data_IF_807158550105
#
_entry.id   IF_807158550105
#
_cell.length_a   1.000
_cell.length_b   1.000
_cell.length_c   1.000
_cell.angle_alpha   90.00
_cell.angle_beta   90.00
_cell.angle_gamma   90.00
#
_symmetry.space_group_name_H-M   'P 1'
#
loop_
_entity.id
_entity.type
_entity.pdbx_description
1 polymer ?
#
# COMPACT_ATOMS: atom_id res chain seq x y z
N UNK A 1 -19.96 -7.77 9.03
CA UNK A 1 -19.86 -6.60 8.19
C UNK A 1 -19.52 -6.95 6.87
N UNK A 2 -20.65 -5.87 6.51
CA UNK A 2 -21.08 -6.67 4.89
C UNK A 2 -20.53 -5.28 3.93
N UNK A 3 -19.46 -4.50 4.19
CA UNK A 3 -18.67 -3.15 3.52
C UNK A 3 -18.28 -4.24 2.09
N UNK A 4 -17.81 -5.14 2.10
CA UNK A 4 -16.88 -5.28 0.85
C UNK A 4 -17.62 -6.37 0.32
N UNK A 5 -18.07 -6.51 -1.27
CA UNK A 5 -18.06 -7.67 -1.72
C UNK A 5 -17.24 -8.42 -2.29
N UNK A 6 -16.55 -9.52 -1.99
CA UNK A 6 -14.86 -10.08 -1.96
C UNK A 6 -14.62 -10.34 -3.38
N UNK A 7 -16.20 -10.17 -4.46
CA UNK A 7 -15.08 -10.09 -5.83
C UNK A 7 -14.34 -8.79 -6.56
N UNK A 8 -14.99 -7.87 -5.66
CA UNK A 8 -14.02 -6.74 -5.63
C UNK A 8 -12.51 -6.17 -5.54
N UNK A 9 -12.03 -7.30 -4.80
CA UNK A 9 -10.70 -7.84 -4.39
C UNK A 9 -10.18 -8.78 -5.39
N UNK A 10 -10.08 -7.91 -6.67
CA UNK A 10 -9.15 -8.78 -7.74
C UNK A 10 -8.24 -8.34 -8.26
N UNK A 11 -7.74 -7.65 -7.69
CA UNK A 11 -6.06 -6.91 -8.58
C UNK A 11 -5.14 -7.97 -7.11
N UNK A 12 -4.27 -8.66 -7.75
CA UNK A 12 -3.07 -9.45 -6.66
C UNK A 12 -2.21 -8.45 -6.71
N UNK A 13 -1.56 -8.20 -5.83
CA UNK A 13 -0.50 -7.19 -5.15
C UNK A 13 0.10 -7.93 -4.10
N UNK A 14 1.38 -7.02 -4.26
CA UNK A 14 2.74 -7.99 -3.15
C UNK A 14 2.52 -6.87 -2.21
N UNK A 15 2.54 -7.41 -0.67
CA UNK A 15 2.79 -6.48 0.13
C UNK A 15 4.07 -6.47 0.80
N UNK A 16 5.16 -5.34 0.28
CA UNK A 16 6.71 -5.41 0.38
C UNK A 16 7.05 -5.05 2.31
N UNK A 17 8.36 -5.54 2.50
CA UNK A 17 8.42 -5.38 4.27
C UNK A 17 9.99 -4.93 3.83
N UNK A 18 10.70 -4.35 4.27
CA UNK A 18 11.87 -3.63 4.80
C UNK A 18 12.59 -4.78 5.52
N UNK A 19 13.61 -5.30 5.22
CA UNK A 19 14.62 -6.47 6.04
C UNK A 19 16.12 -6.24 6.17
N UNK A 20 16.05 -6.37 7.08
CA UNK A 20 18.01 -6.01 7.33
C UNK A 20 18.75 -6.91 6.99
N UNK A 21 19.46 -6.84 5.98
CA UNK A 21 20.51 -7.89 5.46
C UNK A 21 21.65 -7.33 5.50
N UNK A 22 23.15 -8.19 5.75
CA UNK A 22 24.45 -7.91 5.37
C UNK A 22 24.65 -7.87 3.89
N UNK A 23 25.68 -6.59 3.96
CA UNK A 23 26.08 -6.82 2.41
C UNK A 23 28.03 -7.83 2.27
N UNK A 24 28.27 -7.30 1.05
CA UNK A 24 29.58 -8.32 1.04
C UNK A 24 30.27 -7.95 2.20
N UNK A 25 30.61 -6.27 2.30
CA UNK A 25 31.40 -5.67 3.17
C UNK A 25 30.59 -5.93 4.87
N UNK A 26 29.77 -6.45 4.90
CA UNK A 26 29.32 -6.87 6.50
C UNK A 26 28.59 -5.74 7.23
N UNK A 27 28.16 -4.66 5.71
CA UNK A 27 27.56 -3.69 6.26
C UNK A 27 25.61 -3.76 6.47
N UNK A 28 25.55 -3.24 7.63
CA UNK A 28 23.49 -3.66 7.52
C UNK A 28 22.95 -2.36 6.44
N UNK A 29 21.97 -3.46 5.42
CA UNK A 29 21.26 -2.59 4.53
C UNK A 29 20.01 -3.20 4.51
N UNK A 30 19.47 -1.92 4.73
CA UNK A 30 17.55 -2.29 4.43
C UNK A 30 17.12 -2.55 2.88
N UNK A 31 16.52 -3.69 2.91
CA UNK A 31 16.18 -3.79 1.43
C UNK A 31 14.55 -4.12 1.45
N UNK A 32 13.72 -3.59 0.70
CA UNK A 32 12.34 -4.51 0.57
C UNK A 32 12.13 -5.76 0.14
N UNK A 33 11.45 -6.63 0.77
CA UNK A 33 11.05 -7.96 0.15
C UNK A 33 10.03 -8.00 0.30
N UNK A 34 9.10 -9.31 -0.09
CA UNK A 34 8.36 -9.59 -0.35
C UNK A 34 7.68 -10.34 0.81
N UNK A 35 6.54 -9.93 1.50
CA UNK A 35 6.19 -10.07 2.68
C UNK A 35 4.89 -11.48 2.61
N UNK A 36 4.10 -10.97 1.85
CA UNK A 36 2.71 -11.42 1.71
C UNK A 36 2.04 -11.46 0.57
N UNK A 37 1.70 -12.06 -0.14
CA UNK A 37 0.68 -11.59 -1.84
C UNK A 37 -0.74 -11.68 -0.92
N UNK A 38 -1.64 -11.00 -1.71
CA UNK A 38 -3.20 -10.69 -1.31
C UNK A 38 -3.82 -10.08 -2.66
N UNK A 39 -5.11 -10.54 -2.43
CA UNK A 39 -5.66 -9.81 -3.30
C UNK A 39 -6.52 -7.99 -2.54
N UNK A 40 -6.74 -7.36 -3.78
CA UNK A 40 -7.01 -5.86 -2.87
C UNK A 40 -7.50 -5.36 -4.51
N UNK A 41 -8.66 -4.55 -4.09
CA UNK A 41 -9.08 -3.34 -4.32
C UNK A 41 -8.12 -1.94 -4.59
N UNK A 42 -8.09 -1.38 -5.88
CA UNK A 42 -7.21 -0.20 -5.56
C UNK A 42 -8.18 0.70 -6.24
N UNK A 43 -8.44 1.73 -5.86
CA UNK A 43 -9.28 2.89 -6.20
C UNK A 43 -9.21 4.21 -6.05
N UNK A 44 -8.81 5.16 -6.74
CA UNK A 44 -7.68 6.45 -6.90
C UNK A 44 -9.12 7.28 -6.24
N UNK A 45 -9.18 8.48 -4.67
CA UNK A 45 -10.03 9.03 -4.72
C UNK A 45 -10.16 10.95 -5.09
N UNK A 46 -10.98 11.09 -5.35
CA UNK A 46 -11.11 12.13 -5.93
C UNK A 46 -11.78 12.80 -5.13
N UNK A 47 -11.81 14.35 -5.53
CA UNK A 47 -13.19 15.50 -5.06
C UNK A 47 -12.83 15.68 -3.58
N UNK A 48 -13.65 15.72 -2.63
CA UNK A 48 -13.70 15.92 -1.09
C UNK A 48 -13.03 14.65 -0.46
N UNK A 49 -13.51 13.56 -0.94
CA UNK A 49 -13.06 12.60 -0.19
C UNK A 49 -11.17 12.49 -0.33
N UNK A 50 -10.40 13.53 -1.31
CA UNK A 50 -8.98 13.57 -1.51
C UNK A 50 -8.53 14.47 -0.72
N UNK A 51 -9.59 15.53 -0.16
CA UNK A 51 -9.09 16.71 -0.26
C UNK A 51 -9.45 16.50 1.82
N UNK A 52 -10.06 15.39 2.39
CA UNK A 52 -10.15 14.70 3.56
C UNK A 52 -8.95 14.58 3.69
N UNK A 53 -8.19 14.00 3.35
CA UNK A 53 -7.23 13.13 2.96
C UNK A 53 -5.87 13.35 2.80
N UNK A 54 -5.96 14.72 1.94
CA UNK A 54 -4.81 15.63 1.53
C UNK A 54 -4.94 17.08 1.47
N UNK A 55 -4.96 17.80 2.43
CA UNK A 55 -5.74 18.88 2.16
C UNK A 55 -5.11 19.57 0.99
N UNK A 56 -3.18 19.55 1.27
CA UNK A 56 -2.62 20.33 1.27
C UNK A 56 -1.75 20.04 -0.03
N UNK A 57 -1.94 19.17 -0.44
CA UNK A 57 -1.33 18.21 -1.68
C UNK A 57 -1.78 17.68 -3.10
N UNK A 58 -1.51 18.12 -4.08
CA UNK A 58 -1.76 17.76 -5.28
C UNK A 58 -1.48 16.20 -5.68
N UNK A 59 -0.78 15.60 -4.56
CA UNK A 59 -0.92 13.94 -5.17
C UNK A 59 -1.85 13.45 -4.85
N UNK A 60 -2.60 12.50 -5.87
CA UNK A 60 -3.71 11.27 -6.15
C UNK A 60 -3.08 10.72 -4.90
N UNK A 61 -4.63 10.40 -4.33
CA UNK A 61 -4.61 9.81 -3.13
C UNK A 61 -5.43 8.20 -3.25
N UNK A 62 -4.97 6.90 -2.99
CA UNK A 62 -5.28 5.92 -3.60
C UNK A 62 -5.94 5.24 -1.78
N UNK A 63 -7.08 4.73 -2.11
CA UNK A 63 -7.57 3.86 -1.73
C UNK A 63 -7.71 2.36 -1.70
N UNK A 64 -6.58 1.19 -1.31
CA UNK A 64 -6.62 -0.06 -1.73
C UNK A 64 -6.77 -1.04 -0.27
N UNK A 65 -8.04 -1.77 -0.62
CA UNK A 65 -8.69 -2.14 0.29
C UNK A 65 -7.98 -3.69 0.15
N UNK A 66 -7.87 -4.22 1.22
CA UNK A 66 -7.77 -5.57 1.74
C UNK A 66 -8.31 -6.08 2.62
N UNK A 67 -8.23 -7.84 2.51
CA UNK A 67 -8.62 -8.34 4.37
C UNK A 67 -7.74 -8.21 4.97
N UNK A 68 -8.06 -8.35 6.28
CA UNK A 68 -7.15 -8.13 7.46
C UNK A 68 -6.53 -9.20 7.30
N UNK A 69 -4.80 -8.08 7.55
CA UNK A 69 -3.54 -9.44 7.75
C UNK A 69 -2.47 -8.78 8.49
N UNK A 70 -1.66 -9.11 8.39
CA UNK A 70 -0.21 -9.07 9.19
C UNK A 70 0.24 -7.60 8.49
N UNK A 71 0.07 -6.17 8.35
CA UNK A 71 0.61 -5.37 7.43
C UNK A 71 0.57 -3.89 8.49
N UNK A 72 1.79 -3.27 8.18
CA UNK A 72 1.88 -1.92 8.90
C UNK A 72 2.33 -0.50 8.19
N UNK A 73 2.08 0.41 8.74
CA UNK A 73 2.16 1.98 7.99
C UNK A 73 3.54 1.40 6.87
N UNK A 74 4.27 0.72 7.27
CA UNK A 74 5.74 1.05 7.34
C UNK A 74 5.82 0.52 5.86
N UNK A 75 5.16 -0.65 5.60
CA UNK A 75 5.14 -1.82 4.53
C UNK A 75 4.84 -0.76 3.29
N UNK A 76 4.91 -1.17 1.79
CA UNK A 76 5.15 -1.03 0.72
C UNK A 76 4.14 -2.03 0.11
N UNK A 77 3.23 -1.08 -0.53
CA UNK A 77 2.02 -2.11 -1.99
C UNK A 77 2.70 -2.31 -2.71
N UNK A 78 2.93 -3.12 -4.03
CA UNK A 78 3.45 -3.31 -4.94
C UNK A 78 2.03 -4.12 -6.17
N UNK A 79 2.09 -3.28 -7.12
CA UNK A 79 1.34 -3.64 -7.76
C UNK A 79 1.57 -3.40 -9.45
N UNK A 80 2.00 -4.53 -10.04
CA UNK A 80 2.09 -4.24 -11.97
C UNK A 80 3.25 -3.64 -11.80
N UNK A 81 4.91 -3.23 -10.92
CA UNK A 81 5.77 -2.85 -11.03
C UNK A 81 5.39 -0.76 -10.41
N UNK A 82 4.05 -0.81 -9.84
CA UNK A 82 4.00 0.65 -9.42
C UNK A 82 4.28 0.07 -7.74
N UNK A 83 4.75 1.70 -6.93
CA UNK A 83 4.83 1.29 -5.19
C UNK A 83 3.77 1.91 -5.35
N UNK A 84 3.35 1.74 -3.81
CA UNK A 84 2.47 2.79 -2.93
C UNK A 84 2.63 2.41 -1.63
N UNK A 85 2.74 4.06 -1.27
CA UNK A 85 3.14 4.36 0.18
C UNK A 85 2.30 4.32 0.95
N UNK A 86 1.92 3.43 1.88
CA UNK A 86 0.78 3.43 3.01
C UNK A 86 0.87 5.01 3.91
N UNK A 87 0.13 5.90 3.73
CA UNK A 87 -0.32 7.02 4.93
C UNK A 87 -0.59 6.81 6.11
N UNK A 88 -1.70 6.27 6.10
CA UNK A 88 -2.40 5.28 7.16
C UNK A 88 -3.21 4.15 6.81
N UNK A 89 -3.98 3.11 7.89
CA UNK A 89 -4.37 2.56 7.45
C UNK A 89 -5.95 2.43 8.30
N UNK A 90 -6.71 2.25 8.02
CA UNK A 90 -8.32 1.75 8.21
C UNK A 90 -9.06 0.86 8.86
N UNK A 91 -9.44 0.25 9.71
CA UNK A 91 -9.73 -0.98 10.51
C UNK A 91 -11.38 -1.08 10.43
N UNK A 92 -12.57 -0.44 9.00
CA UNK A 92 -13.57 -0.34 9.38
C UNK A 92 -14.92 -1.07 10.56
N UNK A 93 -14.93 0.09 11.27
CA UNK A 93 -15.97 -0.34 12.50
C UNK A 93 -14.97 -1.09 13.68
N UNK A 94 -13.86 -1.32 13.45
CA UNK A 94 -12.88 -2.46 14.41
C UNK A 94 -12.97 -3.77 14.03
N UNK A 95 -14.06 -3.94 12.62
CA UNK A 95 -14.83 -5.04 12.41
C UNK A 95 -13.61 -6.24 12.66
N UNK A 96 -12.08 -6.00 11.97
CA UNK A 96 -11.08 -6.92 11.92
C UNK A 96 -11.37 -7.90 10.61
N UNK A 97 -12.09 -6.98 9.29
CA UNK A 97 -12.19 -8.25 8.33
C UNK A 97 -11.58 -7.32 7.61
N UNK A 98 -11.62 -6.15 6.72
CA UNK A 98 -10.90 -5.82 6.32
C UNK A 98 -10.18 -4.66 6.26
N UNK A 99 -9.13 -4.16 5.61
CA UNK A 99 -8.21 -3.00 6.13
C UNK A 99 -8.34 -1.96 4.61
N UNK A 100 -8.29 -0.78 4.97
CA UNK A 100 -8.29 0.43 4.15
C UNK A 100 -6.93 1.08 4.26
N UNK A 101 -5.99 0.61 2.90
CA UNK A 101 -4.94 1.09 2.93
C UNK A 101 -5.36 2.64 2.07
N UNK A 102 -4.57 4.02 3.32
CA UNK A 102 -4.65 5.14 2.52
C UNK A 102 -2.91 5.37 2.14
N UNK A 103 -3.44 5.64 0.27
CA UNK A 103 -1.74 5.33 -0.24
C UNK A 103 -1.67 6.53 -0.95
N UNK A 104 -0.08 6.74 -1.41
CA UNK A 104 0.20 7.49 -2.73
C UNK A 104 1.33 7.08 -3.36
N UNK A 105 1.22 7.18 -4.49
CA UNK A 105 1.99 6.23 -5.42
C UNK A 105 3.52 7.00 -5.42
N UNK A 106 4.60 5.81 -5.24
CA UNK A 106 5.51 6.72 -5.31
C UNK A 106 6.38 6.33 -6.45
N UNK A 107 6.10 8.03 -7.40
CA UNK A 107 6.69 8.27 -8.32
C UNK A 107 8.16 8.14 -8.85
N UNK A 108 8.52 8.44 -7.78
CA UNK A 108 10.28 8.21 -7.87
C UNK A 108 11.15 7.03 -8.10
N UNK A 109 10.14 5.86 -7.57
CA UNK A 109 10.73 4.90 -7.53
C UNK A 109 10.67 4.29 -9.16
N UNK A 110 9.44 4.95 -10.17
CA UNK A 110 9.30 4.74 -11.57
C UNK A 110 10.53 5.49 -12.48
N UNK A 111 10.73 6.69 -11.89
CA UNK A 111 11.58 7.24 -12.58
C UNK A 111 12.66 6.90 -11.90
N UNK A 112 13.09 6.18 -11.33
CA UNK A 112 14.65 5.73 -11.11
C UNK A 112 14.79 3.84 -12.37
N UNK A 113 13.69 3.64 -12.48
CA UNK A 113 13.51 2.66 -13.09
C UNK A 113 13.78 2.75 -14.45
N UNK A 114 13.80 3.86 -15.08
CA UNK A 114 13.44 4.23 -16.02
C UNK A 114 15.20 4.93 -16.68
N UNK A 115 15.78 5.04 -15.81
CA UNK A 115 17.10 5.55 -16.08
C UNK A 115 18.29 3.84 -16.34
#
# INVERSE_FOLDING_TARGET
MKGINPGRLNKKVNILRYIDAEDELANIVSTLSVHKKVWAEIRPLRGSEQLEHYKTTSKLVYKITIRNTDITEKDVIEYQGRQFLINYIVNPLEANYYLELMCTENKDHEERRER
#
